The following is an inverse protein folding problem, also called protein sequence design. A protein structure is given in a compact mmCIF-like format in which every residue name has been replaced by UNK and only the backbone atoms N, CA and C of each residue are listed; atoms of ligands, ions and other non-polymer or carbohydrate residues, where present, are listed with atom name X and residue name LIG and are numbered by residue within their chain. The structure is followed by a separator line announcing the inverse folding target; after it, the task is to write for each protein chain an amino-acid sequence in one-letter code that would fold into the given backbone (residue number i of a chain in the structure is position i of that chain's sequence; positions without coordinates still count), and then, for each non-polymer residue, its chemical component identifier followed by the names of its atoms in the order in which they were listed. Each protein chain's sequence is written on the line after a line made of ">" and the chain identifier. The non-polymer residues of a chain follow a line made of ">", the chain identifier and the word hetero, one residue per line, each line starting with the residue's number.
data_IF_578081536213
#
_entry.id   IF_578081536213
#
_cell.length_a   1.000
_cell.length_b   1.000
_cell.length_c   1.000
_cell.angle_alpha   90.00
_cell.angle_beta   90.00
_cell.angle_gamma   90.00
#
_symmetry.space_group_name_H-M   'P 1'
#
loop_
_entity.id
_entity.type
_entity.pdbx_description
1 polymer ?
#
# COMPACT_ATOMS: atom_id res chain seq x y z
N UNK A 1 4.45 2.99 -16.40
CA UNK A 1 4.47 4.13 -15.75
C UNK A 1 2.85 4.09 -15.11
N UNK A 2 2.43 3.45 -13.70
CA UNK A 2 1.39 3.13 -13.54
C UNK A 2 0.38 4.18 -12.90
N UNK A 3 -0.96 3.70 -12.68
CA UNK A 3 -1.86 4.90 -12.08
C UNK A 3 -1.91 5.10 -11.00
N UNK A 4 -1.58 3.91 -10.09
CA UNK A 4 -0.33 4.26 -8.43
C UNK A 4 0.58 5.37 -8.20
N UNK A 5 1.34 5.87 -9.25
CA UNK A 5 2.16 6.73 -9.41
C UNK A 5 1.60 7.90 -9.51
N UNK A 6 0.52 8.12 -10.19
CA UNK A 6 -0.31 9.34 -10.78
C UNK A 6 -0.57 9.77 -9.77
N UNK A 7 -1.59 8.88 -8.91
CA UNK A 7 -2.53 9.16 -7.77
C UNK A 7 -1.29 9.85 -6.42
N UNK A 8 -0.46 9.27 -6.17
CA UNK A 8 0.44 9.28 -5.56
C UNK A 8 1.15 10.84 -5.85
N UNK A 9 1.28 11.41 -7.00
CA UNK A 9 1.83 12.79 -7.76
C UNK A 9 0.53 13.70 -7.55
N UNK A 10 -0.66 13.16 -7.46
CA UNK A 10 -2.02 14.16 -8.13
C UNK A 10 -1.79 14.59 -6.24
N UNK A 11 -1.75 13.68 -5.22
CA UNK A 11 -2.19 14.10 -3.58
C UNK A 11 -0.85 14.74 -3.24
N UNK A 12 0.54 15.11 -3.63
CA UNK A 12 1.36 15.58 -3.43
C UNK A 12 1.21 17.14 -3.41
N UNK A 13 0.15 17.65 -3.79
CA UNK A 13 0.66 18.99 -3.88
C UNK A 13 -0.48 19.73 -3.04
N UNK A 14 -1.64 19.02 -2.07
CA UNK A 14 -2.42 19.43 -1.45
C UNK A 14 -2.33 19.33 -0.12
N UNK A 15 -1.49 18.41 1.10
CA UNK A 15 -1.74 17.79 1.98
C UNK A 15 -0.36 17.10 2.47
N UNK A 16 0.15 17.75 4.08
CA UNK A 16 1.25 17.52 4.51
C UNK A 16 1.50 15.92 5.11
N UNK A 17 0.05 15.55 5.40
CA UNK A 17 -0.30 14.25 5.76
C UNK A 17 -1.32 13.49 5.26
N UNK A 18 -1.15 12.33 4.55
CA UNK A 18 -1.79 12.03 3.54
C UNK A 18 -2.20 10.72 4.15
N UNK A 19 -2.38 10.33 5.39
CA UNK A 19 -2.46 9.25 5.77
C UNK A 19 -1.99 9.22 7.14
N UNK A 20 -3.06 8.80 8.25
CA UNK A 20 -3.02 8.87 9.80
C UNK A 20 -3.29 7.34 10.38
N UNK A 21 -2.82 6.95 11.10
CA UNK A 21 -2.81 5.34 11.95
C UNK A 21 -3.54 6.55 12.91
N UNK A 22 -4.47 6.65 13.17
CA UNK A 22 -5.40 6.79 14.90
C UNK A 22 -5.25 6.04 16.28
N UNK A 23 -4.52 4.83 16.39
CA UNK A 23 -4.48 4.21 16.83
C UNK A 23 -2.76 4.41 18.06
N UNK A 24 -1.88 4.40 16.69
CA UNK A 24 -1.04 4.92 17.30
C UNK A 24 -0.26 6.19 17.17
N UNK A 25 -1.17 7.27 16.74
CA UNK A 25 -0.95 8.86 16.17
C UNK A 25 -0.19 9.16 15.17
N UNK A 26 0.86 7.85 14.37
CA UNK A 26 1.47 8.03 13.14
C UNK A 26 1.26 8.52 11.93
N UNK A 27 1.70 9.64 11.75
CA UNK A 27 1.48 10.61 10.49
C UNK A 27 2.22 9.85 9.14
N UNK A 28 1.74 9.97 7.85
CA UNK A 28 2.51 9.37 6.94
C UNK A 28 1.96 11.00 5.88
N UNK A 29 3.55 11.46 5.67
CA UNK A 29 3.64 12.42 4.46
C UNK A 29 3.82 11.69 3.14
N UNK A 30 3.74 12.70 2.11
CA UNK A 30 3.70 11.86 1.04
C UNK A 30 4.79 11.39 0.39
N UNK A 31 5.53 11.99 1.13
CA UNK A 31 7.51 11.66 0.68
C UNK A 31 7.51 10.11 1.10
N UNK A 32 7.34 10.24 2.53
CA UNK A 32 7.70 9.08 3.26
C UNK A 32 6.54 7.77 2.71
N UNK A 33 5.29 7.89 2.62
CA UNK A 33 4.38 7.14 2.43
C UNK A 33 4.83 6.07 0.76
N UNK A 34 5.52 7.47 0.27
CA UNK A 34 6.04 6.62 -1.52
C UNK A 34 7.10 5.81 -1.59
N UNK A 35 8.25 6.65 -0.30
CA UNK A 35 9.62 5.91 -0.35
C UNK A 35 9.40 4.28 0.37
N UNK A 36 8.06 4.30 0.79
CA UNK A 36 7.77 3.11 1.75
C UNK A 36 7.12 2.18 0.54
N UNK A 37 5.79 2.79 -0.15
CA UNK A 37 5.68 1.89 -1.21
C UNK A 37 6.47 1.59 -1.91
N UNK A 38 7.48 2.11 -2.20
CA UNK A 38 8.17 2.06 -3.37
C UNK A 38 9.42 0.67 -2.92
N UNK A 39 9.68 0.90 -1.84
CA UNK A 39 10.70 0.07 -0.99
C UNK A 39 9.93 -1.53 -0.91
N UNK A 40 8.67 -1.38 -0.02
CA UNK A 40 7.92 -2.94 -0.39
C UNK A 40 7.74 -3.44 -1.92
N UNK A 41 7.14 -2.40 -3.09
CA UNK A 41 7.58 -2.94 -4.18
C UNK A 41 8.43 -3.51 -4.55
N UNK A 42 9.55 -3.12 -4.55
CA UNK A 42 11.03 -3.87 -4.39
C UNK A 42 11.13 -5.47 -3.85
N UNK A 43 10.75 -5.04 -2.78
CA UNK A 43 10.46 -6.67 -2.05
C UNK A 43 9.94 -7.84 -2.60
N UNK A 44 8.82 -6.99 -3.06
CA UNK A 44 8.00 -7.63 -3.73
C UNK A 44 8.50 -8.38 -5.15
N UNK A 45 8.89 -7.94 -5.68
CA UNK A 45 9.31 -8.01 -6.89
C UNK A 45 10.57 -8.86 -6.59
N UNK A 46 12.12 -8.44 -6.03
CA UNK A 46 13.27 -9.28 -6.03
C UNK A 46 13.35 -10.05 -5.31
N UNK A 47 12.48 -10.26 -3.97
CA UNK A 47 13.31 -11.34 -2.91
C UNK A 47 11.47 -12.18 -3.22
N UNK A 48 10.32 -11.74 -3.60
CA UNK A 48 9.41 -12.62 -3.02
C UNK A 48 9.22 -13.23 -4.49
N UNK A 49 9.23 -12.55 -5.53
CA UNK A 49 9.59 -13.24 -7.03
C UNK A 49 7.73 -12.21 -7.97
N UNK A 50 7.53 -11.97 -6.93
CA UNK A 50 5.71 -11.19 -7.48
C UNK A 50 6.48 -10.64 -9.19
N UNK A 51 5.12 -11.17 -9.74
CA UNK A 51 5.37 -11.10 -11.35
C UNK A 51 4.08 -10.30 -11.87
N UNK A 52 3.91 -9.40 -12.95
CA UNK A 52 2.66 -8.53 -13.23
C UNK A 52 1.74 -9.34 -13.27
N UNK A 53 0.23 -9.00 -12.83
CA UNK A 53 -0.70 -9.51 -12.97
C UNK A 53 -0.82 -10.96 -12.30
N UNK A 54 -0.26 -11.33 -11.33
CA UNK A 54 0.06 -12.37 -10.24
C UNK A 54 -1.11 -11.56 -9.16
N UNK A 55 -1.88 -12.31 -8.13
CA UNK A 55 -2.74 -12.08 -7.26
C UNK A 55 -1.91 -11.98 -5.87
N UNK A 56 -2.55 -11.22 -4.90
CA UNK A 56 -1.52 -10.53 -3.27
C UNK A 56 -2.57 -11.29 -2.79
N UNK A 57 -2.80 -12.14 -2.24
CA UNK A 57 -4.02 -11.89 -0.83
C UNK A 57 -3.66 -11.50 0.12
N UNK A 58 -3.77 -9.77 1.19
CA UNK A 58 -3.71 -9.64 2.25
C UNK A 58 -5.04 -10.18 3.14
N UNK A 59 -4.14 -10.96 4.60
CA UNK A 59 -4.83 -11.32 5.39
C UNK A 59 -4.00 -10.33 6.74
N UNK A 60 -4.44 -9.03 7.09
CA UNK A 60 -4.01 -7.97 8.13
C UNK A 60 -5.22 -7.04 8.97
N UNK A 61 -5.35 -6.38 9.94
CA UNK A 61 -5.85 -5.82 10.65
C UNK A 61 -6.04 -4.63 9.96
N UNK A 62 -7.22 -3.91 9.78
CA UNK A 62 -6.87 -2.74 9.53
C UNK A 62 -5.79 -1.65 9.89
N UNK A 63 -4.58 -1.17 9.51
CA UNK A 63 -3.59 -0.61 10.09
C UNK A 63 -3.12 0.22 8.88
N UNK A 64 -2.13 1.11 9.20
CA UNK A 64 -1.75 1.82 8.12
C UNK A 64 -0.63 1.22 7.25
N UNK A 65 -0.06 0.31 7.85
CA UNK A 65 0.27 -0.90 6.72
C UNK A 65 -0.19 -1.10 5.77
N UNK A 66 -1.33 -1.65 5.71
CA UNK A 66 -2.15 -2.45 5.17
C UNK A 66 -2.42 -1.73 3.49
N UNK A 67 -2.75 -0.21 3.59
CA UNK A 67 -2.45 0.76 2.92
C UNK A 67 -1.28 1.08 1.99
N UNK A 68 -0.15 0.54 2.87
CA UNK A 68 1.40 0.77 1.85
C UNK A 68 1.02 -0.77 1.02
N UNK A 69 1.14 -1.07 1.81
CA UNK A 69 1.03 -2.55 1.22
C UNK A 69 -0.01 -3.01 0.02
N UNK A 70 -0.78 -2.48 0.08
CA UNK A 70 -1.83 -2.55 -0.99
C UNK A 70 -1.34 -1.42 -2.38
N UNK A 71 -0.79 -0.40 -2.18
CA UNK A 71 -0.08 0.57 -2.90
C UNK A 71 1.38 -0.32 -3.71
N UNK A 72 1.71 -0.89 -2.98
CA UNK A 72 3.06 -1.53 -2.86
C UNK A 72 2.67 -2.67 -4.19
N UNK A 73 1.76 -3.48 -4.18
CA UNK A 73 1.04 -4.50 -4.89
C UNK A 73 0.69 -3.89 -6.07
N UNK A 74 0.13 -2.84 -6.46
CA UNK A 74 -0.05 -2.07 -7.75
C UNK A 74 0.85 -1.37 -8.13
N UNK A 75 1.61 -0.87 -7.77
CA UNK A 75 3.20 -0.29 -7.89
C UNK A 75 3.96 -1.63 -8.57
N UNK A 76 3.97 -2.76 -8.04
CA UNK A 76 4.91 -3.79 -8.55
C UNK A 76 4.21 -4.65 -9.31
N UNK A 77 2.73 -3.94 -9.86
CA UNK A 77 1.65 -4.30 -11.15
C UNK A 77 0.93 -6.23 -10.49
N UNK A 78 1.04 -6.25 -9.53
CA UNK A 78 0.57 -7.28 -8.68
C UNK A 78 -1.33 -7.11 -8.66
N UNK A 79 -1.97 -7.99 -8.69
CA UNK A 79 -2.97 -7.51 -8.20
C UNK A 79 -3.31 -7.95 -7.02
N UNK A 80 -4.05 -6.73 -6.01
CA UNK A 80 -4.45 -6.97 -5.01
C UNK A 80 -5.80 -7.55 -4.48
N UNK A 81 -5.74 -8.12 -3.81
CA UNK A 81 -7.18 -9.14 -2.85
C UNK A 81 -7.08 -8.89 -1.49
N UNK A 82 -8.21 -8.00 -0.98
CA UNK A 82 -8.13 -8.20 0.46
C UNK A 82 -9.03 -9.01 1.60
N UNK A 83 -8.33 -9.51 2.44
CA UNK A 83 -9.07 -10.31 3.53
C UNK A 83 -9.21 -9.29 4.77
N UNK A 84 -10.18 -8.45 4.87
CA UNK A 84 -10.34 -7.88 6.33
C UNK A 84 -10.53 -8.83 7.27
N UNK A 85 -9.42 -8.51 8.51
CA UNK A 85 -9.72 -9.63 9.83
C UNK A 85 -10.80 -8.52 10.41
N UNK A 86 -11.54 -9.69 10.75
CA UNK A 86 -12.89 -9.79 11.80
C UNK A 86 -14.23 -9.71 10.56
N UNK A 87 -14.11 -10.35 9.45
CA UNK A 87 -14.85 -11.26 8.91
C UNK A 87 -15.94 -12.38 9.68
N UNK A 88 -16.81 -11.47 10.12
CA UNK A 88 -17.69 -12.62 11.21
C UNK A 88 -18.75 -13.30 10.31
N UNK A 89 -18.41 -14.34 9.92
CA UNK A 89 -19.20 -15.53 9.46
C UNK A 89 -20.26 -15.66 10.22
N UNK A 90 -21.10 -14.80 11.14
CA UNK A 90 -22.12 -15.20 11.46
C UNK A 90 -23.28 -15.88 10.77
#
# INVERSE_FOLDING_TARGET
>A
MNTCCNALLSAIYESSNLQIDVASGRKWTANTLRDMVIHVANVLINEIGLKKGQVVAFYCPNSDYHVILQLAVLAAGGIYTGCPNGLKYS
#
